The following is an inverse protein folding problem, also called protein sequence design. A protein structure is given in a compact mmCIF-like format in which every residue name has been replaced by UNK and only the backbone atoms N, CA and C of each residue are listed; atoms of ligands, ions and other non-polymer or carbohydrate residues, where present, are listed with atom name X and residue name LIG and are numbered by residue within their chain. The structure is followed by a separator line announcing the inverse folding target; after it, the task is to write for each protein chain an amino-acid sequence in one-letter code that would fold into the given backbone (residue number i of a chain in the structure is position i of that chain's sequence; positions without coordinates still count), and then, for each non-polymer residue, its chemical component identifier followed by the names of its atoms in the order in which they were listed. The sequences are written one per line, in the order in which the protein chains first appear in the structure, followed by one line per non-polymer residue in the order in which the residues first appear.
data_IF_592283682621
#
_entry.id   IF_592283682621
#
_cell.length_a   1.000
_cell.length_b   1.000
_cell.length_c   1.000
_cell.angle_alpha   90.00
_cell.angle_beta   90.00
_cell.angle_gamma   90.00
#
_symmetry.space_group_name_H-M   'P 1'
#
loop_
_entity.id
_entity.type
_entity.pdbx_description
1 polymer ?
#
# COMPACT_ATOMS: atom_id res chain seq x y z
N UNK A 1 -6.97 -13.08 10.84
CA UNK A 1 -7.85 -13.62 8.84
C UNK A 1 -8.99 -13.62 9.35
N UNK A 2 -9.46 -14.05 10.18
CA UNK A 2 -10.91 -13.73 9.98
C UNK A 2 -11.53 -12.25 10.00
N UNK A 3 -11.16 -11.84 10.98
CA UNK A 3 -11.63 -10.45 11.25
C UNK A 3 -11.03 -9.37 10.75
N UNK A 4 -10.04 -9.74 9.87
CA UNK A 4 -9.62 -8.32 9.09
C UNK A 4 -10.10 -8.62 7.78
N UNK A 5 -10.61 -10.01 7.18
CA UNK A 5 -11.42 -10.06 5.78
C UNK A 5 -12.82 -9.35 6.11
N UNK A 6 -13.29 -10.20 7.61
CA UNK A 6 -15.08 -9.57 7.55
C UNK A 6 -15.15 -7.88 7.86
N UNK A 7 -13.89 -7.25 8.58
CA UNK A 7 -14.24 -5.54 8.73
C UNK A 7 -13.94 -5.23 7.50
N UNK A 8 -13.66 -5.50 5.85
CA UNK A 8 -13.27 -5.58 4.90
C UNK A 8 -14.00 -5.79 3.71
N UNK A 9 -15.21 -6.98 3.95
CA UNK A 9 -16.17 -7.56 3.21
C UNK A 9 -15.42 -8.49 1.90
N UNK A 10 -14.32 -8.66 2.48
CA UNK A 10 -13.26 -9.78 1.71
C UNK A 10 -13.33 -11.09 2.26
N UNK A 11 -13.02 -11.67 0.86
CA UNK A 11 -12.82 -13.17 1.61
C UNK A 11 -11.06 -13.30 2.20
N UNK A 12 -11.06 -14.21 2.73
CA UNK A 12 -9.37 -14.59 3.11
C UNK A 12 -8.68 -14.90 2.59
N UNK A 13 -9.27 -15.13 1.29
CA UNK A 13 -8.53 -15.81 0.25
C UNK A 13 -7.76 -14.13 -0.44
N UNK A 14 -8.50 -13.14 -0.99
CA UNK A 14 -8.05 -11.89 -1.24
C UNK A 14 -6.68 -11.46 -0.34
N UNK A 15 -6.90 -11.79 0.81
CA UNK A 15 -5.81 -11.43 1.69
C UNK A 15 -4.48 -12.12 1.39
N UNK A 16 -4.52 -13.48 1.33
CA UNK A 16 -3.61 -14.02 0.75
C UNK A 16 -2.64 -13.45 -0.92
N UNK A 17 -3.97 -13.15 -1.43
CA UNK A 17 -3.92 -13.12 -2.19
C UNK A 17 -2.77 -11.90 -2.96
N UNK A 18 -3.33 -10.63 -1.64
CA UNK A 18 -2.28 -9.40 -1.63
C UNK A 18 -0.78 -9.64 -1.10
N UNK A 19 -0.49 -10.53 -0.35
CA UNK A 19 0.26 -11.12 0.27
C UNK A 19 1.25 -11.52 -0.34
N UNK A 20 0.84 -12.37 -1.64
CA UNK A 20 1.55 -13.41 -2.72
C UNK A 20 1.39 -12.33 -3.22
N UNK A 21 1.01 -11.55 -3.96
CA UNK A 21 1.49 -9.86 -4.73
C UNK A 21 2.52 -9.28 -4.18
N UNK A 22 3.37 -8.95 -2.87
CA UNK A 22 3.74 -8.35 -2.20
C UNK A 22 3.26 -6.72 -2.04
N UNK A 23 1.92 -6.69 -2.06
CA UNK A 23 1.53 -5.20 -1.87
C UNK A 23 1.70 -5.35 -0.47
N UNK A 24 1.66 -5.77 0.72
CA UNK A 24 2.23 -5.83 1.56
C UNK A 24 2.68 -7.03 2.46
N UNK A 25 3.79 -7.01 3.73
CA UNK A 25 4.02 -8.17 4.31
C UNK A 25 3.29 -8.07 5.50
N UNK A 26 2.42 -8.62 6.02
CA UNK A 26 2.00 -8.89 7.52
C UNK A 26 2.87 -9.75 8.57
N UNK A 27 2.55 -8.95 9.37
CA UNK A 27 3.32 -8.92 10.71
C UNK A 27 3.22 -10.77 11.05
N UNK A 28 3.61 -11.34 11.52
CA UNK A 28 3.20 -13.08 12.43
C UNK A 28 2.72 -12.60 14.15
N UNK A 29 2.21 -12.92 14.76
CA UNK A 29 1.64 -13.37 16.02
C UNK A 29 2.74 -14.72 16.55
N UNK A 30 3.18 -14.78 17.87
CA UNK A 30 3.27 -16.05 17.76
C UNK A 30 3.07 -17.63 17.79
N UNK A 31 1.19 -17.38 17.56
CA UNK A 31 0.89 -18.40 17.03
C UNK A 31 0.39 -18.08 15.43
N UNK A 32 1.46 -17.91 14.97
CA UNK A 32 1.15 -17.92 13.33
C UNK A 32 0.14 -17.34 12.68
N UNK A 33 -0.36 -16.39 13.47
CA UNK A 33 -1.73 -15.83 12.33
C UNK A 33 -0.99 -14.59 11.90
N UNK A 34 -1.22 -13.73 11.16
CA UNK A 34 -1.25 -12.53 10.23
C UNK A 34 -2.32 -11.56 11.01
N UNK A 35 -0.83 -10.40 11.06
CA UNK A 35 -1.62 -9.06 12.01
C UNK A 35 -1.60 -8.10 10.53
N UNK A 36 -2.52 -7.65 10.57
CA UNK A 36 -2.34 -6.50 9.52
C UNK A 36 -2.70 -4.88 10.17
N UNK A 37 -1.56 -4.41 9.92
CA UNK A 37 -1.65 -2.96 10.47
C UNK A 37 -2.70 -2.04 9.76
N UNK A 38 -3.32 -0.80 10.15
CA UNK A 38 -4.50 0.09 10.14
C UNK A 38 -3.66 0.13 8.54
N UNK A 39 -2.77 0.65 8.17
CA UNK A 39 -2.38 0.93 6.83
C UNK A 39 -2.41 0.06 5.68
N UNK A 40 -2.19 -1.41 6.45
CA UNK A 40 -2.36 -2.44 5.06
C UNK A 40 -3.98 -2.72 4.75
N UNK A 41 -4.70 -2.59 6.05
CA UNK A 41 -6.15 -2.63 5.40
C UNK A 41 -6.96 -1.88 4.66
N UNK A 42 -6.24 -0.45 4.61
CA UNK A 42 -6.59 1.13 3.71
C UNK A 42 -5.76 0.47 2.66
N UNK A 43 -4.64 -0.50 2.10
CA UNK A 43 -4.31 -1.29 0.88
C UNK A 43 -5.13 -2.02 0.25
N UNK A 44 -5.87 -2.95 1.13
CA UNK A 44 -6.48 -3.86 0.86
C UNK A 44 -7.75 -3.46 0.62
N UNK A 45 -8.40 -2.15 0.96
CA UNK A 45 -9.41 -1.70 0.12
C UNK A 45 -9.37 -1.24 -0.62
N UNK A 46 -8.37 -0.30 -1.31
CA UNK A 46 -7.79 0.48 -2.45
C UNK A 46 -7.34 -1.32 -3.64
N UNK A 47 -6.67 -1.59 -3.20
CA UNK A 47 -6.78 -2.66 -3.61
C UNK A 47 -8.39 -3.72 -4.26
N UNK A 48 -9.14 -3.66 -3.34
CA UNK A 48 -10.52 -4.24 -3.47
C UNK A 48 -11.16 -3.01 -4.66
N UNK A 49 -11.44 -1.70 -4.44
CA UNK A 49 -11.80 -1.03 -4.93
C UNK A 49 -11.79 -0.83 -6.54
N UNK A 50 -10.38 -1.02 -6.69
CA UNK A 50 -9.34 -1.64 -8.57
C UNK A 50 -10.40 -2.43 -8.88
N UNK A 51 -10.30 -3.72 -8.38
CA UNK A 51 -10.55 -4.76 -8.56
C UNK A 51 -12.22 -5.13 -8.38
N UNK A 52 -13.14 -4.46 -7.91
CA UNK A 52 -14.35 -4.12 -8.26
C UNK A 52 -14.67 -3.13 -9.59
N UNK A 53 -13.82 -2.63 -9.91
CA UNK A 53 -13.58 -1.80 -10.89
C UNK A 53 -13.54 -2.63 -12.34
N UNK A 54 -13.02 -4.04 -12.46
CA UNK A 54 -12.58 -4.73 -13.75
C UNK A 54 -10.77 -4.88 -13.50
N UNK A 55 -10.09 -4.36 -12.52
CA UNK A 55 -8.46 -4.47 -12.67
C UNK A 55 -8.31 -5.74 -12.27
N UNK A 56 -7.23 -6.40 -12.72
CA UNK A 56 -6.63 -7.85 -12.70
C UNK A 56 -6.03 -7.42 -11.22
N UNK A 57 -6.06 -8.46 -10.29
CA UNK A 57 -5.05 -8.48 -8.50
C UNK A 57 -3.46 -8.05 -8.62
N UNK A 58 -3.13 -8.33 -9.66
CA UNK A 58 -1.63 -7.84 -9.95
C UNK A 58 -1.48 -6.62 -10.33
N UNK A 59 -2.54 -6.47 -11.46
CA UNK A 59 -2.26 -5.09 -11.91
C UNK A 59 -2.77 -3.58 -10.94
N UNK A 60 -3.76 -4.31 -10.10
CA UNK A 60 -4.41 -3.45 -8.95
C UNK A 60 -3.04 -3.59 -7.74
N UNK A 61 -2.53 -4.19 -7.49
CA UNK A 61 -1.20 -4.46 -6.44
C UNK A 61 -0.25 -3.37 -6.79
N UNK A 62 0.53 -3.58 -8.22
CA UNK A 62 1.34 -2.90 -9.20
C UNK A 62 1.15 -1.26 -9.20
N UNK A 63 -0.45 -1.09 -9.84
CA UNK A 63 -0.45 0.22 -9.07
C UNK A 63 -0.52 0.95 -8.21
N UNK A 64 -1.33 0.32 -7.06
CA UNK A 64 -0.52 0.84 -5.71
C UNK A 64 0.24 0.86 -5.27
N UNK A 65 1.09 0.07 -5.59
CA UNK A 65 3.18 0.53 -5.23
C UNK A 65 3.51 1.94 -6.31
N UNK A 66 2.92 1.61 -7.46
CA UNK A 66 3.66 2.70 -8.00
C UNK A 66 3.29 4.17 -7.71
N UNK A 67 1.80 3.98 -7.29
CA UNK A 67 0.94 5.34 -6.71
C UNK A 67 1.97 6.00 -5.85
N UNK A 68 2.10 4.88 -4.46
CA UNK A 68 2.82 5.48 -3.31
C UNK A 68 4.28 5.69 -3.54
N UNK A 69 5.13 5.23 -4.25
CA UNK A 69 6.52 5.47 -4.78
C UNK A 69 6.41 7.15 -5.51
N UNK A 70 5.26 6.96 -6.57
CA UNK A 70 5.49 8.26 -7.06
C UNK A 70 4.73 9.72 -6.22
N UNK A 71 4.00 9.37 -4.86
CA UNK A 71 4.09 9.98 -4.25
C UNK A 71 5.23 10.25 -3.14
N UNK A 72 5.87 9.39 -2.63
CA UNK A 72 6.69 9.99 -2.13
C UNK A 72 8.03 10.21 -3.17
N UNK A 73 8.66 10.28 -4.27
CA UNK A 73 9.06 10.90 -5.19
C UNK A 73 9.25 12.14 -4.84
N UNK A 74 7.38 13.02 -5.43
CA UNK A 74 7.32 13.99 -5.53
C UNK A 74 7.57 14.92 -3.78
N UNK A 75 7.38 13.87 -2.81
CA UNK A 75 7.30 14.55 -1.94
C UNK A 75 8.68 14.94 -1.42
N UNK A 76 9.52 13.51 -1.80
CA UNK A 76 11.13 14.23 -2.01
C UNK A 76 12.02 15.09 -2.70
N UNK A 77 10.87 15.46 -4.13
CA UNK A 77 11.54 16.48 -4.85
C UNK A 77 10.69 18.28 -4.35
N UNK A 78 9.89 17.90 -4.01
CA UNK A 78 9.45 19.14 -3.01
C UNK A 78 9.72 20.01 -2.20
N UNK A 79 10.11 19.09 -1.46
CA UNK A 79 11.97 19.16 -0.33
C UNK A 79 12.90 19.58 -0.99
N UNK A 80 13.25 18.78 -2.05
CA UNK A 80 14.89 19.32 -2.40
C UNK A 80 14.70 20.90 -3.23
N UNK A 81 13.42 21.22 -3.94
CA UNK A 81 13.48 22.47 -4.40
C UNK A 81 13.06 23.31 -3.51
N UNK A 82 12.79 23.15 -2.25
CA UNK A 82 12.51 24.08 -0.87
C UNK A 82 13.74 24.25 -1.02
N UNK A 83 14.89 23.41 -0.81
CA UNK A 83 16.06 23.70 -0.21
C UNK A 83 17.09 24.16 -1.38
N UNK A 84 16.69 23.83 -2.34
CA UNK A 84 17.60 24.50 -3.51
C UNK A 84 16.82 26.36 -3.20
N UNK A 85 15.91 26.58 -3.27
CA UNK A 85 15.22 27.37 -3.21
C UNK A 85 15.64 28.41 -1.89
N UNK A 86 15.70 28.13 -0.78
CA UNK A 86 16.21 28.22 0.46
C UNK A 86 17.80 28.89 0.66
N UNK A 87 18.54 28.75 0.09
CA UNK A 87 19.80 28.53 -0.32
C UNK A 87 20.56 29.27 -1.42
N UNK A 88 19.90 30.91 -1.17
CA UNK A 88 20.74 31.85 -2.71
C UNK A 88 22.13 32.18 -2.60
N UNK A 89 22.89 31.28 -1.80
CA UNK A 89 24.25 31.79 -1.55
C UNK A 89 24.98 30.80 -1.87
N UNK A 90 25.41 29.59 -2.58
CA UNK A 90 26.28 29.02 -3.35
C UNK A 90 26.95 30.00 -4.55
N UNK A 91 27.29 30.78 -4.75
CA UNK A 91 28.24 31.97 -5.62
C UNK A 91 29.64 32.69 -4.64
#
# INVERSE_FOLDING_TARGET
MGRAAEMLGVTPGFLRGLDAAELFVPQRSAGGHRRYSRYQLRLAQRARDLIDQGTALEAACRIIILQDQLTEAQRINAQLQQRINADPGRD
#
